data_IF_216740185582
#
_entry.id   IF_216740185582
#
_cell.length_a   1.000
_cell.length_b   1.000
_cell.length_c   1.000
_cell.angle_alpha   90.00
_cell.angle_beta   90.00
_cell.angle_gamma   90.00
#
_symmetry.space_group_name_H-M   'P 1'
#
loop_
_entity.id
_entity.type
_entity.pdbx_description
1 polymer ?
#
# COMPACT_ATOMS: atom_id res chain seq x y z
N UNK A 1 -6.32 -2.15 23.94
CA UNK A 1 -5.05 -2.08 22.72
C UNK A 1 -4.10 -1.23 22.56
N UNK A 2 -2.71 -1.64 23.73
CA UNK A 2 -1.84 -0.64 23.87
C UNK A 2 -0.99 -0.17 22.80
N UNK A 3 -1.35 1.06 22.47
CA UNK A 3 -0.18 1.86 21.78
C UNK A 3 1.02 1.63 22.28
N UNK A 4 1.93 0.21 21.78
CA UNK A 4 3.20 0.51 21.50
C UNK A 4 3.91 1.56 21.62
N UNK A 5 4.51 2.53 22.99
CA UNK A 5 5.01 3.47 23.12
C UNK A 5 6.00 3.73 21.61
N UNK A 6 6.19 5.07 20.61
CA UNK A 6 6.45 5.35 19.61
C UNK A 6 7.84 5.65 20.24
N UNK A 7 9.23 4.71 19.80
CA UNK A 7 10.03 4.84 19.76
C UNK A 7 10.49 5.52 19.09
N UNK A 8 11.41 6.68 19.09
CA UNK A 8 11.70 7.80 18.58
C UNK A 8 12.41 6.83 17.29
N UNK A 9 12.09 5.81 16.28
CA UNK A 9 12.78 5.40 15.35
C UNK A 9 13.29 6.07 14.17
N UNK A 10 14.55 6.51 13.98
CA UNK A 10 15.33 7.49 12.72
C UNK A 10 14.64 7.16 11.57
N UNK A 11 14.45 5.60 11.50
CA UNK A 11 13.96 5.09 10.42
C UNK A 11 13.02 4.04 10.44
N UNK A 12 12.07 3.79 9.37
CA UNK A 12 11.12 2.48 9.41
C UNK A 12 11.41 2.32 8.17
N UNK A 13 11.70 0.66 8.20
CA UNK A 13 11.98 0.26 6.69
C UNK A 13 10.97 -0.24 6.16
N UNK A 14 10.30 -0.04 5.36
CA UNK A 14 9.11 -0.39 4.47
C UNK A 14 9.71 -2.37 3.51
N UNK A 15 8.81 -3.29 3.89
CA UNK A 15 9.12 -3.94 2.84
C UNK A 15 8.02 -4.12 1.95
N UNK A 16 7.88 -4.09 0.69
CA UNK A 16 6.56 -4.35 -0.36
C UNK A 16 6.34 -5.87 -0.89
N UNK A 17 5.25 -6.19 -0.34
CA UNK A 17 5.14 -7.74 -1.05
C UNK A 17 4.08 -8.07 -2.09
N UNK A 18 4.92 -7.98 -2.98
CA UNK A 18 3.93 -8.10 -4.53
C UNK A 18 3.35 -9.35 -4.38
N UNK A 19 2.46 -8.93 -4.67
CA UNK A 19 1.23 -10.32 -4.98
C UNK A 19 1.60 -10.83 -6.50
N UNK A 20 1.67 -12.12 -6.98
CA UNK A 20 1.70 -12.61 -8.83
C UNK A 20 0.25 -12.80 -8.79
N UNK A 21 -0.36 -11.56 -9.08
CA UNK A 21 -2.01 -11.70 -9.39
C UNK A 21 -2.24 -10.88 -10.78
N UNK A 22 -3.21 -10.94 -11.23
CA UNK A 22 -3.90 -10.27 -12.39
C UNK A 22 -4.35 -9.01 -11.72
N UNK A 23 -5.48 -8.14 -12.36
CA UNK A 23 -5.97 -6.99 -12.32
C UNK A 23 -7.22 -6.88 -13.05
N UNK A 24 -8.61 -6.53 -12.40
CA UNK A 24 -9.51 -6.82 -12.93
C UNK A 24 -9.77 -5.53 -13.89
N UNK A 25 -8.78 -4.17 -13.39
CA UNK A 25 -8.61 -2.51 -13.44
C UNK A 25 -8.06 -2.40 -14.55
N UNK A 26 -8.11 -1.35 -15.66
CA UNK A 26 -7.21 -0.68 -16.56
C UNK A 26 -7.22 0.90 -16.46
N UNK A 27 -6.45 1.26 -15.18
CA UNK A 27 -6.30 2.60 -14.68
C UNK A 27 -5.74 3.38 -15.94
N UNK A 28 -6.03 4.44 -16.27
CA UNK A 28 -5.11 5.01 -17.21
C UNK A 28 -4.03 5.55 -16.82
N UNK A 29 -3.71 5.81 -15.27
CA UNK A 29 -2.55 5.96 -14.73
C UNK A 29 -1.92 5.21 -13.96
N UNK A 30 -1.98 3.84 -14.45
CA UNK A 30 -1.29 2.62 -13.69
C UNK A 30 0.14 2.14 -14.40
N UNK A 31 0.84 2.58 -12.92
CA UNK A 31 2.57 2.12 -13.37
C UNK A 31 2.70 1.32 -13.73
N UNK A 32 1.97 -0.07 -13.31
CA UNK A 32 2.39 -1.53 -13.66
C UNK A 32 2.09 -1.96 -15.23
N UNK A 33 1.43 -0.87 -15.62
CA UNK A 33 1.05 -1.20 -17.15
C UNK A 33 1.77 -0.98 -18.24
N UNK A 34 2.60 -0.26 -18.11
CA UNK A 34 4.13 -0.03 -19.14
C UNK A 34 5.14 -0.45 -18.66
N UNK A 35 4.71 -0.82 -16.83
CA UNK A 35 6.31 -1.30 -16.22
C UNK A 35 6.81 -2.60 -16.98
N UNK A 36 8.43 -2.75 -17.36
CA UNK A 36 9.04 -4.11 -17.66
C UNK A 36 8.90 -5.06 -17.01
N UNK A 37 8.23 -5.02 -15.63
CA UNK A 37 7.54 -5.80 -14.65
C UNK A 37 6.48 -6.74 -15.65
N UNK A 38 6.56 -7.67 -16.36
CA UNK A 38 5.99 -8.84 -16.70
C UNK A 38 5.94 -9.55 -15.39
N UNK A 39 4.56 -9.79 -14.67
CA UNK A 39 4.62 -10.57 -13.87
C UNK A 39 4.75 -12.01 -14.18
N UNK A 40 5.12 -13.25 -13.76
CA UNK A 40 5.71 -14.23 -13.96
C UNK A 40 4.55 -15.03 -13.90
N UNK A 41 3.29 -14.63 -12.86
CA UNK A 41 2.31 -15.40 -12.25
C UNK A 41 2.95 -17.02 -11.62
N UNK A 42 3.58 -17.17 -11.27
CA UNK A 42 4.60 -18.12 -10.80
C UNK A 42 4.49 -18.29 -9.43
N UNK A 43 3.08 -18.78 -8.85
CA UNK A 43 2.21 -18.90 -7.58
C UNK A 43 3.15 -19.91 -6.76
N UNK A 44 3.82 -20.92 -7.18
CA UNK A 44 4.93 -21.78 -6.72
C UNK A 44 6.21 -21.36 -6.24
N UNK A 45 6.89 -20.75 -6.97
CA UNK A 45 7.91 -20.16 -6.52
C UNK A 45 7.95 -18.74 -6.05
N UNK A 46 6.93 -18.39 -6.24
CA UNK A 46 6.39 -17.08 -5.08
C UNK A 46 6.15 -17.42 -3.87
N UNK A 47 4.90 -18.61 -3.59
CA UNK A 47 5.18 -19.44 -1.90
C UNK A 47 6.02 -19.85 -1.68
N UNK A 48 7.05 -20.60 -2.23
CA UNK A 48 8.64 -21.11 -1.98
C UNK A 48 9.29 -20.07 -1.39
N UNK A 49 9.29 -18.74 -1.82
CA UNK A 49 10.76 -17.90 -1.93
C UNK A 49 10.37 -16.40 -0.98
N UNK A 50 9.11 -16.53 -0.82
CA UNK A 50 8.51 -15.65 -0.06
C UNK A 50 8.94 -15.27 1.71
N UNK A 51 8.59 -16.24 2.11
CA UNK A 51 8.88 -16.37 3.46
C UNK A 51 10.14 -16.66 4.01
N UNK A 52 11.46 -17.37 3.15
CA UNK A 52 12.33 -17.29 3.24
C UNK A 52 13.06 -15.62 3.41
N UNK A 53 12.56 -15.03 1.95
CA UNK A 53 13.07 -13.93 1.58
C UNK A 53 12.73 -12.66 3.17
N UNK A 54 11.31 -12.44 3.47
CA UNK A 54 10.86 -11.80 4.66
C UNK A 54 11.47 -11.97 5.71
N UNK A 55 11.51 -13.23 6.18
CA UNK A 55 12.37 -13.78 6.89
C UNK A 55 14.15 -13.47 7.18
N UNK A 56 14.84 -13.26 6.15
CA UNK A 56 16.21 -12.38 6.07
C UNK A 56 15.80 -10.72 6.43
N UNK A 57 15.02 -10.21 6.10
CA UNK A 57 14.61 -9.01 6.11
C UNK A 57 14.85 -8.78 7.66
N UNK A 58 13.98 -9.31 8.30
CA UNK A 58 13.46 -9.26 9.52
C UNK A 58 14.82 -9.42 10.47
N UNK A 59 15.24 -10.55 10.22
CA UNK A 59 16.64 -10.70 11.18
C UNK A 59 17.88 -9.92 10.78
N UNK A 60 18.30 -9.37 9.33
CA UNK A 60 19.12 -8.37 9.47
C UNK A 60 18.80 -7.14 9.37
N UNK A 61 17.69 -6.56 9.46
CA UNK A 61 17.48 -4.96 8.91
C UNK A 61 16.54 -4.59 10.20
N UNK A 62 15.53 -5.64 11.00
CA UNK A 62 14.50 -5.57 11.62
C UNK A 62 15.28 -5.69 13.32
N UNK A 63 16.15 -6.31 13.32
CA UNK A 63 16.58 -5.46 14.96
C UNK A 63 17.57 -4.52 14.89
N UNK A 64 17.72 -4.12 14.28
CA UNK A 64 18.28 -2.55 14.06
C UNK A 64 17.42 -1.43 13.45
N UNK A 65 15.69 -1.77 13.06
CA UNK A 65 15.11 -0.86 12.37
C UNK A 65 13.59 -1.53 12.25
N UNK A 66 12.79 -0.95 12.88
CA UNK A 66 11.40 -1.28 12.81
C UNK A 66 11.07 -1.23 11.14
N UNK A 67 10.33 -2.49 10.58
CA UNK A 67 9.66 -2.68 9.48
C UNK A 67 8.12 -3.12 9.65
N UNK A 68 7.92 -2.07 8.44
CA UNK A 68 6.44 -2.23 7.91
C UNK A 68 6.07 -2.86 6.53
N UNK A 69 5.38 -4.28 6.53
CA UNK A 69 4.91 -5.21 5.54
C UNK A 69 4.13 -4.38 4.54
N UNK A 70 3.86 -3.69 2.90
CA UNK A 70 3.37 -3.50 2.43
C UNK A 70 2.52 -4.36 1.61
N UNK A 71 1.60 -5.03 1.62
CA UNK A 71 0.86 -6.01 0.13
C UNK A 71 0.63 -5.21 -0.60
N UNK A 72 1.03 -5.22 -1.79
CA UNK A 72 0.80 -4.86 -3.25
C UNK A 72 1.13 -5.39 -4.42
N UNK A 73 0.89 -4.85 -5.22
CA UNK A 73 0.88 -5.60 -6.66
C UNK A 73 0.13 -5.36 -7.81
N UNK A 74 -0.54 -5.55 -8.58
CA UNK A 74 -1.47 -5.50 -9.76
C UNK A 74 -2.64 -5.52 -9.00
N UNK A 75 -3.26 -6.26 -8.34
CA UNK A 75 -4.73 -6.12 -7.66
C UNK A 75 -4.37 -7.42 -6.60
N UNK A 76 -3.99 -7.64 -5.18
CA UNK A 76 -4.08 -8.66 -5.00
C UNK A 76 -5.11 -9.52 -4.12
N UNK A 77 -5.80 -8.94 -4.33
CA UNK A 77 -7.48 -9.13 -3.73
C UNK A 77 -7.64 -10.36 -5.37
N UNK A 78 -7.31 -10.18 -6.53
CA UNK A 78 -7.79 -10.56 -7.81
C UNK A 78 -8.05 -12.42 -7.47
N UNK A 79 -6.37 -12.98 -7.25
CA UNK A 79 -6.39 -14.20 -6.73
C UNK A 79 -6.98 -14.29 -5.42
N UNK A 80 -7.86 -14.39 -5.25
CA UNK A 80 -8.56 -14.54 -3.67
C UNK A 80 -7.53 -15.44 -3.26
N UNK A 81 -7.89 -17.26 -3.77
CA UNK A 81 -7.27 -18.28 -3.08
C UNK A 81 -5.80 -17.87 -2.98
N UNK A 82 -4.76 -17.58 -3.74
CA UNK A 82 -3.56 -16.93 -3.61
C UNK A 82 -3.64 -16.07 -2.43
N UNK A 83 -3.94 -14.87 -2.49
CA UNK A 83 -3.74 -14.15 -1.08
C UNK A 83 -4.04 -14.73 0.11
N UNK A 84 -5.35 -15.59 0.39
CA UNK A 84 -6.13 -16.23 1.49
C UNK A 84 -4.63 -17.15 1.65
N UNK A 85 -3.99 -18.22 1.40
CA UNK A 85 -3.06 -19.16 1.32
C UNK A 85 -1.93 -17.72 2.37
N UNK A 86 -1.34 -16.98 1.45
CA UNK A 86 -0.71 -15.94 1.61
C UNK A 86 -0.99 -15.64 3.55
N UNK A 87 -1.80 -14.98 3.14
CA UNK A 87 -2.20 -14.88 5.13
C UNK A 87 -2.37 -15.84 5.81
N UNK A 88 -2.59 -16.90 5.60
CA UNK A 88 -2.55 -18.31 6.18
C UNK A 88 -1.04 -18.17 7.20
N UNK A 89 0.21 -17.83 5.90
CA UNK A 89 1.05 -18.20 6.21
C UNK A 89 2.11 -17.37 6.84
N UNK A 90 1.48 -15.94 6.59
CA UNK A 90 2.04 -14.62 7.54
C UNK A 90 1.47 -14.86 8.85
N UNK A 91 -0.14 -15.15 9.20
CA UNK A 91 -0.54 -15.66 10.61
C UNK A 91 0.44 -16.88 11.03
N UNK A 92 0.65 -18.06 11.10
CA UNK A 92 1.48 -18.91 11.35
C UNK A 92 3.11 -18.24 11.32
N UNK A 93 3.31 -17.72 10.91
CA UNK A 93 4.91 -17.03 10.98
C UNK A 93 4.68 -16.04 11.87
N UNK A 94 3.40 -15.68 12.54
CA UNK A 94 3.32 -14.51 13.52
C UNK A 94 4.17 -13.13 12.93
N UNK A 95 3.61 -12.72 12.23
CA UNK A 95 4.15 -11.38 11.49
C UNK A 95 3.71 -10.20 12.38
N UNK A 96 2.43 -10.61 13.16
CA UNK A 96 1.96 -9.61 14.11
C UNK A 96 2.82 -8.58 15.18
N UNK A 97 4.04 -9.71 15.35
CA UNK A 97 5.03 -9.84 16.94
C UNK A 97 6.29 -9.42 16.05
N UNK A 98 6.70 -9.04 14.71
CA UNK A 98 7.51 -8.72 14.28
C UNK A 98 7.71 -7.51 13.19
N UNK A 99 6.38 -7.54 13.15
CA UNK A 99 6.46 -6.47 11.99
C UNK A 99 5.69 -5.11 12.87
N UNK A 100 6.34 -3.30 12.09
CA UNK A 100 5.48 -2.56 12.99
C UNK A 100 4.26 -2.18 12.99
N UNK A 101 3.68 -3.06 11.39
CA UNK A 101 2.51 -2.98 10.92
C UNK A 101 2.00 -3.70 9.45
N UNK A 102 1.40 -3.98 9.36
CA UNK A 102 1.16 -4.98 7.71
C UNK A 102 -0.25 -4.14 7.28
N UNK A 103 0.29 -3.43 6.26
CA UNK A 103 -0.74 -2.67 4.97
C UNK A 103 -1.18 -4.04 4.10
N UNK A 104 -2.39 -3.80 3.03
CA UNK A 104 -2.65 -4.09 1.97
C UNK A 104 -3.42 -2.45 1.28
N UNK A 105 -3.13 -2.49 0.29
CA UNK A 105 -3.37 -1.92 -0.97
C UNK A 105 -3.83 -2.60 -1.96
N UNK A 106 -5.58 -2.17 -2.01
CA UNK A 106 -6.58 -3.16 -2.94
C UNK A 106 -7.67 -1.87 -3.49
N UNK A 107 -8.40 -2.46 -4.94
CA UNK A 107 -8.97 -2.17 -5.65
C UNK A 107 -10.33 -2.47 -5.12
N UNK A 108 -11.02 -3.45 -3.92
CA UNK A 108 -11.79 -3.93 -3.24
C UNK A 108 -12.40 -4.91 -4.13
N UNK A 109 -11.80 -5.67 -5.13
CA UNK A 109 -12.63 -6.60 -6.16
C UNK A 109 -13.20 -7.63 -5.34
N UNK A 110 -12.12 -8.24 -4.80
CA UNK A 110 -13.09 -9.25 -3.49
C UNK A 110 -12.64 -9.42 -2.20
N UNK A 111 -12.57 -8.29 -1.81
CA UNK A 111 -11.97 -7.65 -0.35
C UNK A 111 -13.22 -8.30 0.55
N UNK A 112 -14.26 -8.00 0.45
CA UNK A 112 -15.55 -9.01 1.44
C UNK A 112 -15.01 -10.13 1.43
N UNK A 113 -14.72 -11.26 0.50
CA UNK A 113 -14.48 -12.43 0.60
C UNK A 113 -13.22 -12.82 1.68
N UNK A 114 -12.29 -11.96 1.65
CA UNK A 114 -10.79 -11.92 2.23
C UNK A 114 -11.14 -11.00 3.87
N UNK A 115 -11.37 -10.42 4.04
CA UNK A 115 -11.88 -9.69 5.24
C UNK A 115 -11.91 -10.49 6.55
N UNK A 116 -12.36 -12.45 6.75
CA UNK A 116 -12.38 -13.31 7.89
C UNK A 116 -10.34 -13.42 8.04
N UNK A 117 -10.13 -13.72 6.78
CA UNK A 117 -8.46 -13.98 7.10
C UNK A 117 -7.52 -12.89 6.96
N UNK A 118 -7.99 -11.45 7.66
CA UNK A 118 -7.46 -10.39 7.80
C UNK A 118 -7.18 -10.01 9.50
N UNK A 119 -8.31 -10.70 10.25
CA UNK A 119 -7.95 -10.64 11.65
C UNK A 119 -5.94 -11.52 12.15
N UNK A 120 -5.76 -11.00 12.70
CA UNK A 120 -4.29 -11.05 13.29
C UNK A 120 -3.20 -11.09 11.97
N UNK A 121 -3.46 -10.63 11.25
CA UNK A 121 -1.82 -9.98 9.91
C UNK A 121 -1.98 -8.62 9.66
N UNK A 122 -3.15 -8.46 9.23
CA UNK A 122 -3.66 -6.96 8.27
C UNK A 122 -3.97 -5.84 9.40
N UNK A 123 -3.21 -5.10 9.31
CA UNK A 123 -4.05 -3.93 10.78
C UNK A 123 -4.20 -2.35 9.92
N UNK A 124 -4.28 -2.15 8.32
CA UNK A 124 -4.39 -1.15 8.18
C UNK A 124 -4.99 -1.50 6.21
N UNK A 125 -5.83 -1.27 6.04
CA UNK A 125 -6.14 -1.48 4.21
C UNK A 125 -6.86 -0.28 3.66
N UNK A 126 -5.85 0.25 2.56
CA UNK A 126 -5.62 1.20 1.70
C UNK A 126 -6.69 0.58 0.35
N UNK A 127 -8.13 1.70 0.36
CA UNK A 127 -8.84 0.86 -1.04
C UNK A 127 -8.57 1.67 -1.70
N UNK A 128 -8.15 1.70 -3.15
CA UNK A 128 -8.24 2.63 -3.96
C UNK A 128 -9.73 3.11 -4.82
N UNK A 129 -9.76 4.14 -4.80
CA UNK A 129 -11.36 4.54 -5.21
C UNK A 129 -10.97 5.83 -6.38
N UNK A 130 -10.21 6.46 -5.98
CA UNK A 130 -9.98 7.61 -6.98
C UNK A 130 -10.79 8.64 -7.64
N UNK A 131 -12.13 8.16 -7.08
CA UNK A 131 -13.26 9.73 -7.22
C UNK A 131 -14.59 9.45 -6.27
N UNK A 132 -15.59 9.76 -5.96
CA UNK A 132 -16.43 9.46 -5.04
C UNK A 132 -17.65 8.96 -6.00
N UNK A 133 -17.76 10.13 -7.57
CA UNK A 133 -18.63 9.24 -8.29
C UNK A 133 -18.67 8.26 -8.93
N UNK A 134 -19.72 7.41 -9.17
CA UNK A 134 -19.31 5.81 -9.66
C UNK A 134 -19.11 5.63 -10.79
N UNK A 135 -19.68 6.58 -11.79
CA UNK A 135 -19.63 6.77 -13.16
C UNK A 135 -17.80 7.03 -13.72
N UNK A 136 -17.60 8.22 -12.91
CA UNK A 136 -16.10 8.81 -13.09
C UNK A 136 -15.27 7.62 -12.78
N UNK A 137 -15.26 7.18 -11.59
CA UNK A 137 -14.61 6.11 -11.17
C UNK A 137 -14.27 4.96 -11.92
N UNK A 138 -15.66 4.59 -12.80
CA UNK A 138 -15.76 3.32 -13.63
C UNK A 138 -14.85 3.75 -15.01
N UNK A 139 -14.59 4.71 -15.33
CA UNK A 139 -14.46 5.67 -16.50
C UNK A 139 -12.74 5.26 -16.29
N UNK A 140 -12.19 5.76 -15.15
CA UNK A 140 -11.13 6.10 -14.37
C UNK A 140 -10.12 4.48 -14.19
N UNK A 141 -11.10 3.77 -14.02
CA UNK A 141 -10.11 2.39 -13.57
C UNK A 141 -10.52 1.33 -14.47
N UNK A 142 -11.27 1.86 -15.73
CA UNK A 142 -11.95 0.76 -16.94
C UNK A 142 -12.59 -0.39 -16.63
N UNK A 143 -13.03 -0.61 -15.22
CA UNK A 143 -14.04 -1.72 -14.81
C UNK A 143 -15.03 -1.42 -14.50
N UNK A 144 -16.05 -2.45 -13.95
CA UNK A 144 -17.41 -2.10 -12.83
C UNK A 144 -17.04 -1.78 -11.38
N UNK A 145 -17.13 -0.25 -11.26
CA UNK A 145 -17.14 0.26 -9.82
C UNK A 145 -17.99 -0.17 -8.75
N UNK A 146 -17.50 -0.58 -7.43
CA UNK A 146 -18.54 -0.66 -6.22
C UNK A 146 -19.16 0.63 -6.15
N UNK A 147 -20.12 0.38 -5.56
CA UNK A 147 -21.48 1.37 -5.18
C UNK A 147 -20.70 2.01 -3.95
N UNK A 148 -21.08 3.10 -3.85
CA UNK A 148 -20.82 3.91 -1.91
C UNK A 148 -21.54 3.37 -1.03
N UNK A 149 -22.80 2.60 -1.10
CA UNK A 149 -23.05 1.71 0.29
C UNK A 149 -22.00 0.33 0.10
N UNK A 150 -21.82 -0.14 -0.91
CA UNK A 150 -20.75 -1.43 -0.70
C UNK A 150 -19.79 -0.94 0.07
N UNK A 151 -19.22 0.08 -0.45
CA UNK A 151 -17.70 0.62 0.05
C UNK A 151 -17.69 0.62 1.64
N UNK A 152 -19.31 1.41 2.30
CA UNK A 152 -19.68 2.08 3.82
C UNK A 152 -19.98 0.57 4.11
N UNK A 153 -20.39 -0.77 3.49
CA UNK A 153 -20.58 -2.00 4.32
C UNK A 153 -18.82 -2.91 4.31
N UNK A 154 -18.16 -2.60 3.41
CA UNK A 154 -16.68 -3.36 3.47
C UNK A 154 -15.75 -2.37 4.90
N UNK A 155 -15.97 -1.28 4.52
CA UNK A 155 -15.33 -0.31 6.15
C UNK A 155 -15.27 -0.51 7.36
N UNK A 156 -17.33 -1.18 7.39
CA UNK A 156 -17.88 -1.17 8.71
C UNK A 156 -17.08 -2.56 8.93
N UNK A 157 -17.15 -3.59 7.78
CA UNK A 157 -16.99 -5.20 8.29
C UNK A 157 -15.65 -5.45 8.84
N UNK A 158 -14.47 -4.63 7.62
CA UNK A 158 -13.21 -4.57 8.09
C UNK A 158 -12.75 -4.03 10.00
N UNK A 159 -13.80 -2.40 10.19
CA UNK A 159 -13.68 -2.07 11.58
C UNK A 159 -14.12 -2.88 12.41
N UNK A 160 -15.00 -3.74 11.93
CA UNK A 160 -15.44 -5.17 13.13
C UNK A 160 -14.34 -6.23 13.49
N UNK A 161 -13.66 -6.53 12.52
CA UNK A 161 -12.29 -7.13 12.85
C UNK A 161 -10.99 -6.21 13.41
N UNK A 162 -11.54 -5.08 13.76
CA UNK A 162 -10.35 -4.44 14.46
C UNK A 162 -9.29 -3.52 13.09
N UNK A 163 -9.46 -3.58 11.83
CA UNK A 163 -8.96 -3.09 10.93
C UNK A 163 -9.32 -1.61 10.32
N UNK A 164 -8.38 -0.81 10.53
CA UNK A 164 -8.14 0.26 10.03
C UNK A 164 -8.44 1.13 8.18
N UNK A 165 -9.58 1.49 7.55
CA UNK A 165 -9.49 1.68 6.43
C UNK A 165 -9.09 3.05 5.70
N UNK A 166 -8.54 3.36 4.60
CA UNK A 166 -8.36 4.23 4.36
C UNK A 166 -8.73 4.45 2.40
N UNK A 167 -8.84 5.75 2.09
CA UNK A 167 -9.11 5.89 0.57
C UNK A 167 -8.06 6.45 0.14
N UNK A 168 -7.41 6.02 -1.30
CA UNK A 168 -6.38 6.17 -2.29
C UNK A 168 -6.63 6.88 -3.80
N UNK A 169 -6.74 7.92 -3.64
CA UNK A 169 -7.44 8.49 -4.87
C UNK A 169 -5.25 9.06 -5.72
N UNK A 170 -5.72 9.18 -6.94
CA UNK A 170 -4.73 9.25 -7.82
C UNK A 170 -5.45 10.99 -8.86
N UNK A 171 -4.24 11.81 -8.17
CA UNK A 171 -4.85 13.37 -8.77
C UNK A 171 -4.15 13.23 -10.12
N UNK A 172 -4.70 13.07 -10.92
CA UNK A 172 -4.53 13.01 -12.71
C UNK A 172 -5.33 13.89 -13.58
N UNK A 173 -5.05 14.59 -14.55
CA UNK A 173 -5.63 15.13 -15.39
C UNK A 173 -6.18 14.22 -16.72
N UNK A 174 -7.72 13.98 -16.98
CA UNK A 174 -8.46 14.79 -17.00
C UNK A 174 -9.51 14.61 -15.54
N UNK A 175 -8.84 14.32 -14.85
CA UNK A 175 -9.69 13.49 -13.94
C UNK A 175 -10.38 14.32 -12.66
N UNK A 176 -9.71 15.04 -12.46
CA UNK A 176 -10.19 16.15 -10.92
C UNK A 176 -10.04 17.64 -11.63
N UNK A 177 -11.31 17.54 -12.71
CA UNK A 177 -11.38 18.55 -13.28
C UNK A 177 -12.42 20.42 -12.56
N UNK A 178 -12.52 19.79 -11.77
CA UNK A 178 -13.86 20.22 -10.40
C UNK A 178 -13.47 21.00 -9.39
N UNK A 179 -13.41 22.05 -9.01
CA UNK A 179 -12.42 23.45 -7.83
C UNK A 179 -13.30 22.52 -6.75
N UNK A 180 -14.13 21.81 -6.88
CA UNK A 180 -15.01 21.43 -5.28
C UNK A 180 -14.67 19.63 -5.18
N UNK A 181 -13.44 19.22 -5.89
CA UNK A 181 -13.12 17.70 -6.30
C UNK A 181 -12.92 16.88 -4.65
N UNK A 182 -11.82 17.68 -4.42
CA UNK A 182 -11.02 17.52 -3.13
C UNK A 182 -12.07 17.48 -1.81
N UNK A 183 -12.43 18.68 -1.74
CA UNK A 183 -13.46 18.59 -0.72
C UNK A 183 -14.99 17.35 -0.45
N UNK A 184 -15.20 17.42 -1.71
CA UNK A 184 -16.58 16.60 -1.88
C UNK A 184 -15.93 14.93 -1.66
N UNK A 185 -14.46 14.87 -2.13
CA UNK A 185 -13.77 13.26 -1.70
C UNK A 185 -13.74 13.04 -0.38
N UNK A 186 -13.22 14.18 0.21
CA UNK A 186 -12.77 14.05 1.91
C UNK A 186 -14.49 13.73 2.37
N UNK A 187 -15.21 14.70 2.02
CA UNK A 187 -16.77 14.44 2.92
C UNK A 187 -17.51 13.02 2.66
N UNK A 188 -17.38 12.03 1.56
CA UNK A 188 -17.74 11.22 1.27
C UNK A 188 -16.79 10.34 1.75
N UNK A 189 -15.82 10.16 1.53
CA UNK A 189 -14.72 9.24 2.26
C UNK A 189 -15.43 8.98 3.78
N UNK A 190 -15.32 10.48 4.75
CA UNK A 190 -15.35 10.56 6.09
C UNK A 190 -17.35 9.62 6.11
N UNK A 191 -18.36 10.12 5.22
CA UNK A 191 -19.25 10.04 5.28
C UNK A 191 -19.73 8.41 5.09
N UNK A 192 -18.75 7.55 4.07
CA UNK A 192 -18.36 6.11 4.42
C UNK A 192 -17.59 5.36 5.19
N UNK A 193 -17.38 6.24 6.36
CA UNK A 193 -16.61 5.85 7.54
C UNK A 193 -15.44 5.48 7.63
N UNK A 194 -14.61 5.80 6.24
CA UNK A 194 -13.12 5.53 6.19
C UNK A 194 -12.38 6.55 7.53
N UNK A 195 -11.11 6.26 7.67
CA UNK A 195 -10.25 6.92 8.92
C UNK A 195 -9.59 7.99 7.84
N UNK A 196 -9.49 8.59 7.00
CA UNK A 196 -8.40 9.01 5.98
C UNK A 196 -8.83 8.83 4.43
N UNK A 197 -7.78 9.95 3.91
CA UNK A 197 -8.00 9.61 2.46
C UNK A 197 -6.09 10.22 2.05
N UNK A 198 -5.72 9.82 1.03
CA UNK A 198 -5.07 9.42 0.62
C UNK A 198 -4.68 9.82 -1.05
N UNK A 199 -4.34 11.65 -1.32
CA UNK A 199 -3.96 11.75 -2.45
C UNK A 199 -2.41 11.77 -3.28
N UNK A 200 -2.79 11.14 -3.91
CA UNK A 200 -1.17 11.05 -4.90
C UNK A 200 -1.14 11.23 -6.34
N UNK A 201 -0.24 11.93 -6.54
CA UNK A 201 0.53 12.68 -7.91
C UNK A 201 0.57 11.24 -8.99
N UNK A 202 -0.04 11.52 -10.08
CA UNK A 202 0.43 10.72 -10.94
C UNK A 202 1.80 10.97 -11.51
N UNK A 203 1.87 9.47 -11.52
CA UNK A 203 3.76 9.85 -11.66
C UNK A 203 4.05 9.90 -12.69
N UNK A 204 3.48 9.69 -13.82
CA UNK A 204 3.59 9.91 -15.28
C UNK A 204 3.54 11.61 -15.82
N UNK A 205 2.44 12.19 -14.81
CA UNK A 205 2.56 13.37 -14.92
C UNK A 205 3.57 14.43 -15.10
N UNK A 206 3.88 14.77 -15.56
CA UNK A 206 4.87 16.18 -15.86
C UNK A 206 4.17 17.78 -15.16
N UNK A 207 2.85 17.54 -15.30
CA UNK A 207 2.12 19.43 -14.95
C UNK A 207 1.46 18.44 -13.63
N UNK A 208 2.08 18.67 -12.18
CA UNK A 208 1.79 18.29 -11.20
C UNK A 208 0.95 19.95 -10.42
N UNK A 209 0.63 20.57 -11.35
CA UNK A 209 -0.29 21.90 -10.69
C UNK A 209 -1.03 21.59 -9.90
N UNK A 210 -2.50 20.96 -10.43
CA UNK A 210 -3.62 20.14 -9.66
C UNK A 210 -3.28 19.93 -8.49
N UNK A 211 -1.99 18.51 -8.23
CA UNK A 211 -1.91 18.34 -7.12
C UNK A 211 -1.10 19.28 -6.05
N UNK A 212 -0.19 20.18 -6.63
CA UNK A 212 0.11 21.50 -5.62
C UNK A 212 -0.80 22.48 -5.25
N UNK A 213 -1.53 22.42 -6.29
CA UNK A 213 -3.01 23.24 -5.84
C UNK A 213 -3.96 22.82 -4.65
N UNK A 214 -4.08 21.65 -4.72
CA UNK A 214 -4.81 20.86 -3.49
C UNK A 214 -4.16 21.04 -2.40
N UNK A 215 -2.98 20.21 -2.76
CA UNK A 215 -2.22 20.11 -1.35
C UNK A 215 -2.16 21.92 -0.69
N UNK A 216 -1.79 23.00 -1.45
CA UNK A 216 -1.44 24.01 -0.79
C UNK A 216 -2.84 24.52 -0.40
N UNK A 217 -4.06 24.73 -1.18
CA UNK A 217 -4.92 24.75 -0.08
C UNK A 217 -5.72 23.96 0.99
N UNK A 218 -5.31 22.71 0.92
CA UNK A 218 -5.70 21.98 2.36
C UNK A 218 -4.00 22.56 3.74
N UNK A 219 -3.30 23.09 3.36
CA UNK A 219 -1.82 23.37 3.98
C UNK A 219 -2.53 24.31 4.94
N UNK A 220 -3.26 25.84 3.87
CA UNK A 220 -3.98 26.89 4.15
C UNK A 220 -5.33 26.93 5.24
N UNK A 221 -6.14 25.59 5.00
CA UNK A 221 -7.28 25.30 5.59
C UNK A 221 -7.37 25.21 7.17
N UNK A 222 -8.34 26.27 7.25
CA UNK A 222 -8.40 26.33 9.00
C UNK A 222 -8.78 24.75 9.68
N UNK A 223 -9.74 23.99 8.91
CA UNK A 223 -10.10 22.83 8.82
C UNK A 223 -8.91 22.00 9.95
N UNK A 224 -7.54 21.91 9.38
CA UNK A 224 -6.85 21.15 8.86
C UNK A 224 -5.10 21.63 10.10
N UNK A 225 -5.15 20.71 11.12
CA UNK A 225 -3.61 21.24 11.94
C UNK A 225 -2.58 20.11 10.82
N UNK A 226 -1.42 20.96 10.65
CA UNK A 226 0.01 19.96 10.06
C UNK A 226 0.16 19.38 10.84
N UNK A 227 0.33 17.77 10.73
CA UNK A 227 1.14 17.04 11.41
C UNK A 227 2.42 16.79 11.02
N UNK A 228 2.65 17.00 9.75
CA UNK A 228 4.01 16.82 9.26
C UNK A 228 3.67 17.60 7.51
N UNK A 229 5.24 18.41 7.29
CA UNK A 229 5.42 18.89 5.81
C UNK A 229 6.68 18.89 5.16
N UNK A 230 6.75 18.15 4.44
CA UNK A 230 8.00 18.07 3.41
C UNK A 230 8.17 18.81 1.98
N UNK A 231 9.00 20.04 1.61
CA UNK A 231 8.81 20.15 0.67
C UNK A 231 10.66 20.39 0.24
N UNK A 232 10.89 19.60 -0.45
CA UNK A 232 12.22 19.51 -0.87
C UNK A 232 12.02 18.76 -2.52
N UNK A 233 13.06 19.00 -3.29
CA UNK A 233 13.41 19.12 -4.61
C UNK A 233 12.71 17.43 -4.90
N UNK A 234 13.18 16.84 -4.02
CA UNK A 234 12.77 14.97 -3.94
C UNK A 234 11.45 14.47 -3.59
N UNK A 235 11.35 15.44 -2.76
CA UNK A 235 10.15 14.92 -1.82
C UNK A 235 9.27 16.07 -1.37
N UNK A 236 7.71 16.16 -2.00
CA UNK A 236 6.68 16.87 -1.68
C UNK A 236 5.50 15.97 -0.86
N UNK A 237 5.36 16.01 0.15
CA UNK A 237 4.31 15.49 0.98
C UNK A 237 3.85 16.29 2.00
N UNK A 238 3.21 15.92 2.70
CA UNK A 238 2.42 16.68 4.15
C UNK A 238 1.04 15.72 4.20
N UNK A 239 1.03 15.51 5.85
CA UNK A 239 -0.01 14.95 6.84
C UNK A 239 -0.97 16.57 7.79
N UNK A 240 -2.32 16.04 7.27
CA UNK A 240 -2.84 17.00 7.65
C UNK A 240 -4.04 15.82 8.56
N UNK A 241 -4.45 16.94 9.52
CA UNK A 241 -5.71 15.85 10.58
C UNK A 241 -6.79 17.42 10.60
N UNK A 242 -8.03 16.67 10.65
CA UNK A 242 -9.14 17.48 10.60
C UNK A 242 -9.30 17.39 12.20
N UNK A 243 -10.15 18.35 12.73
CA UNK A 243 -10.95 18.17 14.03
C UNK A 243 -10.96 17.39 14.49
N UNK A 244 -12.44 16.86 13.59
CA UNK A 244 -12.82 15.21 13.97
C UNK A 244 -12.04 14.01 14.07
N UNK A 245 -10.55 14.22 13.54
CA UNK A 245 -9.47 13.18 13.49
C UNK A 245 -9.34 12.46 12.21
N UNK A 246 -10.29 12.77 11.29
CA UNK A 246 -9.88 12.72 9.80
C UNK A 246 -8.58 12.74 9.14
N UNK A 247 -8.13 12.13 8.33
CA UNK A 247 -6.34 12.44 8.36
C UNK A 247 -6.51 12.30 6.35
N UNK A 248 -5.35 13.83 6.01
CA UNK A 248 -5.79 13.86 4.83
C UNK A 248 -4.04 13.52 5.11
N UNK A 249 -3.44 12.88 3.59
CA UNK A 249 -2.16 12.69 3.14
C UNK A 249 -2.39 12.80 1.57
N UNK A 250 -1.09 14.10 1.48
CA UNK A 250 -0.76 14.25 0.07
C UNK A 250 0.69 13.69 -0.25
N UNK A 251 0.86 12.89 -1.02
CA UNK A 251 2.03 12.25 -1.89
C UNK A 251 2.42 12.29 -2.90
N UNK A 252 3.27 13.65 -3.60
CA UNK A 252 3.62 13.71 -4.88
C UNK A 252 4.69 11.91 -4.80
N UNK A 253 4.55 11.23 -5.59
CA UNK A 253 4.93 10.07 -6.14
C UNK A 253 6.40 10.74 -7.02
N UNK A 254 7.59 10.59 -6.39
CA UNK A 254 8.52 10.00 -7.21
C UNK A 254 9.36 9.04 -8.17
N UNK A 255 9.31 9.05 -8.95
CA UNK A 255 9.90 7.71 -9.88
C UNK A 255 11.31 8.03 -9.36
N UNK A 256 11.60 8.63 -8.44
CA UNK A 256 13.18 8.76 -8.66
C UNK A 256 13.65 7.57 -7.26
N UNK A 257 14.35 6.63 -7.92
CA UNK A 257 14.71 5.39 -6.92
C UNK A 257 15.87 5.87 -5.77
N UNK A 258 16.04 6.84 -5.70
CA UNK A 258 16.80 7.44 -4.42
C UNK A 258 16.58 6.52 -3.48
N UNK A 259 15.05 6.64 -2.94
CA UNK A 259 14.87 6.39 -1.73
C UNK A 259 15.09 4.44 -1.74
N UNK A 260 15.67 3.75 -3.12
CA UNK A 260 15.72 2.42 -2.83
C UNK A 260 17.44 2.75 -2.30
N UNK A 261 18.00 3.18 -3.06
CA UNK A 261 19.45 3.34 -2.83
C UNK A 261 20.02 3.79 -1.24
N UNK A 262 18.68 4.49 -0.47
CA UNK A 262 19.00 4.91 0.57
C UNK A 262 18.57 3.66 1.65
N UNK A 263 18.19 2.55 1.43
CA UNK A 263 18.31 1.21 1.88
C UNK A 263 16.83 1.38 2.68
N UNK A 264 15.68 2.59 2.65
CA UNK A 264 14.37 2.03 3.20
C UNK A 264 13.26 1.75 3.01
N UNK A 265 13.81 1.25 1.43
CA UNK A 265 12.40 0.50 1.08
C UNK A 265 13.18 -1.14 0.29
N UNK A 266 12.12 -2.02 0.98
CA UNK A 266 12.70 -3.24 0.05
C UNK A 266 11.59 -3.85 -0.86
N UNK A 267 11.60 -5.00 -1.95
CA UNK A 267 10.33 -5.43 -2.57
C UNK A 267 10.75 -7.11 -2.71
N UNK A 268 9.97 -7.52 -2.19
CA UNK A 268 9.65 -9.16 -2.01
C UNK A 268 8.74 -9.35 -3.37
N UNK A 269 9.58 -9.19 -5.09
CA UNK A 269 8.65 -9.56 -6.02
C UNK A 269 7.96 -10.22 -6.40
N UNK A 270 7.13 -10.66 -6.98
CA UNK A 270 6.21 -11.73 -7.75
C UNK A 270 6.64 -13.08 -7.88
N UNK A 271 7.98 -13.55 -8.09
CA UNK A 271 8.95 -14.41 -7.60
C UNK A 271 9.09 -14.66 -6.23
N UNK A 272 9.18 -13.99 -5.02
CA UNK A 272 8.99 -14.28 -4.02
C UNK A 272 10.34 -14.10 -3.52
N UNK A 273 11.75 -13.29 -4.41
CA UNK A 273 12.51 -12.84 -4.38
C UNK A 273 12.95 -11.64 -3.71
N UNK A 274 13.64 -11.43 -2.75
CA UNK A 274 14.07 -10.17 -2.10
C UNK A 274 14.82 -9.20 -3.43
N UNK A 275 14.65 -8.01 -3.76
CA UNK A 275 15.22 -6.80 -4.42
C UNK A 275 15.30 -5.08 -3.69
N UNK A 276 16.25 -4.64 -4.06
CA UNK A 276 16.57 -3.28 -3.28
C UNK A 276 15.76 -2.08 -4.34
N UNK A 277 15.37 -2.77 -5.25
CA UNK A 277 14.18 -1.74 -5.84
C UNK A 277 13.62 -2.24 -6.82
N UNK A 278 11.97 -1.68 -6.78
CA UNK A 278 11.04 -2.16 -7.41
C UNK A 278 10.73 -1.62 -8.79
N UNK A 279 11.21 -0.86 -9.54
CA UNK A 279 11.61 -0.70 -11.02
C UNK A 279 12.25 -1.86 -12.17
N UNK A 280 13.57 -0.92 -11.42
CA UNK A 280 15.15 -2.39 -11.71
C UNK A 280 15.09 -3.42 -11.61
N UNK A 281 14.44 -4.04 -10.38
CA UNK A 281 14.73 -5.29 -10.07
C UNK A 281 16.28 -5.75 -9.39
N UNK A 282 16.71 -4.83 -9.39
CA UNK A 282 18.43 -5.17 -8.89
C UNK A 282 18.11 -5.95 -8.19
N UNK A 283 18.97 -7.11 -8.02
CA UNK A 283 18.74 -8.18 -6.98
C UNK A 283 19.49 -7.92 -6.36
N UNK A 284 19.53 -8.31 -4.87
CA UNK A 284 20.28 -8.64 -4.12
C UNK A 284 21.40 -9.65 -3.81
N UNK A 285 22.37 -10.14 -4.84
CA UNK A 285 22.92 -10.88 -5.41
C UNK A 285 23.47 -12.33 -4.25
N UNK A 286 24.03 -11.14 -3.17
CA UNK A 286 24.74 -11.98 -2.01
C UNK A 286 23.55 -12.87 -1.08
N UNK A 287 22.47 -12.19 -1.56
CA UNK A 287 21.53 -12.75 0.10
C UNK A 287 20.79 -13.97 -0.96
N UNK A 288 21.19 -14.51 -2.24
CA UNK A 288 20.11 -15.47 -2.27
C UNK A 288 20.39 -16.79 -2.02
N UNK A 289 22.15 -16.97 -1.82
CA UNK A 289 22.75 -18.00 -1.40
C UNK A 289 22.04 -18.23 0.37
N UNK A 290 22.19 -17.16 1.14
CA UNK A 290 21.70 -17.34 2.50
C UNK A 290 20.07 -17.77 2.54
N UNK A 291 19.39 -17.08 1.74
CA UNK A 291 17.77 -17.61 1.27
C UNK A 291 17.02 -18.54 0.82
N UNK A 292 18.42 -19.60 0.52
CA UNK A 292 18.40 -20.92 0.00
C UNK A 292 18.48 -21.78 1.48
N UNK A 293 19.47 -21.30 1.74
CA UNK A 293 20.22 -21.99 3.43
C UNK A 293 19.14 -21.74 4.60
N UNK A 294 18.09 -20.99 3.82
CA UNK A 294 17.32 -20.27 5.59
C UNK A 294 15.94 -21.14 5.55
N UNK A 295 15.74 -21.43 3.96
CA UNK A 295 14.22 -22.31 3.26
C UNK A 295 14.76 -23.58 3.71
N UNK A 296 16.00 -24.01 3.30
CA UNK A 296 16.45 -25.38 3.55
C UNK A 296 15.57 -25.37 4.99
N UNK A 297 16.47 -25.16 6.04
CA UNK A 297 16.66 -24.93 7.31
C UNK A 297 14.59 -25.06 8.30
N UNK A 298 14.12 -24.37 7.14
CA UNK A 298 12.30 -23.83 7.55
C UNK A 298 12.11 -25.27 7.04
N UNK A 299 12.44 -26.19 6.80
CA UNK A 299 11.98 -27.52 6.02
C UNK A 299 12.31 -28.41 7.05
N UNK A 300 13.40 -28.01 7.16
CA UNK A 300 13.30 -29.07 8.15
C UNK A 300 13.33 -29.41 9.92
N UNK A 301 12.60 -28.15 10.40
CA UNK A 301 12.38 -27.94 11.24
C UNK A 301 13.00 -27.46 12.07
N UNK A 302 14.59 -26.93 11.79
CA UNK A 302 15.39 -26.49 12.68
C UNK A 302 15.44 -24.66 12.99
N UNK A 303 14.09 -24.10 12.74
CA UNK A 303 13.92 -22.47 12.86
C UNK A 303 12.25 -22.95 12.86
#
# INVERSE_FOLDING_TARGET
MQYRERKNYNKVITVKLVIPSGCNAHCSFCYMKDSQMKMTYDKKSFIKNFLPSLTFILKEIGDKNPVSLDITGNEPTYDAELLKEILILLRHYGIKGKVLRTTITTNGYSLSKLIPYFAGVIDYVNISVHDFDRDRRQKIMGCKSVSGEEYARMVNDLKSVGINTSVIAVISKPINQFSDWRDSFIEWSREKGFIGIRFRCDAFLEDKTDFNRYMNESLKDSEFTVITHENTPDSHWCRLRRYDGFRVFFLQGVLDTSAYTKGIEYVIADDGKLYCDFYKRTRIEDYQYEIGMIYDKCLEGEL
#
